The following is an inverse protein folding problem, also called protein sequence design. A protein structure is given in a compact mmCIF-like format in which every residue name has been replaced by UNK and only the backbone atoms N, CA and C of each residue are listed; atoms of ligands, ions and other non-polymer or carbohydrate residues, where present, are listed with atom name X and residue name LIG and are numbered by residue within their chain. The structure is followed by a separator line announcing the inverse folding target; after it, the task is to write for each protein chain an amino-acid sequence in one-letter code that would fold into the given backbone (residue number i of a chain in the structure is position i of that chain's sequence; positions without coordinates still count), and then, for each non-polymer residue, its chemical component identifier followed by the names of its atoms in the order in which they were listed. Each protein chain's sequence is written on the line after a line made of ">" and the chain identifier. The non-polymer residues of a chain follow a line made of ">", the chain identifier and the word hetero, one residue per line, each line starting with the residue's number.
data_IF_520914987786
#
_entry.id   IF_520914987786
#
_cell.length_a   1.000
_cell.length_b   1.000
_cell.length_c   1.000
_cell.angle_alpha   90.00
_cell.angle_beta   90.00
_cell.angle_gamma   90.00
#
_symmetry.space_group_name_H-M   'P 1'
#
loop_
_entity.id
_entity.type
_entity.pdbx_description
1 polymer ?
#
# COMPACT_ATOMS: atom_id res chain seq x y z
N UNK A 1 -7.41 23.00 8.35
CA UNK A 1 -6.51 21.89 6.81
C UNK A 1 -5.51 21.73 6.70
N UNK A 2 -4.98 20.44 6.51
CA UNK A 2 -3.71 20.49 5.88
C UNK A 2 -3.64 20.97 4.68
N UNK A 3 -2.72 21.34 4.38
CA UNK A 3 -2.76 22.16 3.32
C UNK A 3 -2.01 21.33 2.20
N UNK A 4 -3.05 21.32 0.68
CA UNK A 4 -2.85 20.19 -0.05
C UNK A 4 -0.99 20.73 -0.79
N UNK A 5 -0.28 19.80 -1.29
CA UNK A 5 1.05 19.43 -1.79
C UNK A 5 1.28 21.01 -2.19
N UNK A 6 2.54 21.96 -2.37
CA UNK A 6 3.23 22.74 -2.99
C UNK A 6 3.75 22.33 -4.16
N UNK A 7 4.15 23.29 -5.22
CA UNK A 7 4.87 22.70 -6.11
C UNK A 7 6.20 22.30 -5.81
N UNK A 8 7.28 23.11 -5.04
CA UNK A 8 8.21 22.60 -4.64
C UNK A 8 8.02 21.18 -3.95
N UNK A 9 7.11 20.62 -3.35
CA UNK A 9 7.01 19.27 -3.06
C UNK A 9 6.47 18.43 -3.93
N UNK A 10 5.92 18.99 -4.98
CA UNK A 10 5.69 17.82 -6.17
C UNK A 10 6.89 17.89 -6.70
N UNK A 11 7.85 18.77 -6.80
CA UNK A 11 9.20 18.62 -7.39
C UNK A 11 9.98 17.95 -7.22
N UNK A 12 9.71 18.15 -5.27
CA UNK A 12 10.44 17.58 -4.53
C UNK A 12 10.40 15.53 -4.77
N UNK A 13 9.16 15.49 -4.51
CA UNK A 13 8.73 14.15 -5.08
C UNK A 13 9.13 13.28 -6.61
N UNK A 14 9.41 13.94 -7.53
CA UNK A 14 9.67 13.62 -8.88
C UNK A 14 11.09 13.52 -8.65
N UNK A 15 11.94 14.33 -8.04
CA UNK A 15 13.21 13.86 -8.11
C UNK A 15 13.73 12.82 -6.87
N UNK A 16 13.40 12.72 -6.04
CA UNK A 16 13.41 11.66 -4.80
C UNK A 16 12.64 10.78 -4.54
N UNK A 17 11.49 10.42 -5.43
CA UNK A 17 10.34 9.49 -5.70
C UNK A 17 9.63 9.55 -4.49
N UNK A 18 9.66 10.02 -3.36
CA UNK A 18 8.82 10.16 -2.02
C UNK A 18 8.56 11.79 -1.73
N UNK A 19 7.28 11.61 -0.81
CA UNK A 19 7.28 12.26 -0.24
C UNK A 19 7.04 11.80 1.47
N UNK A 20 7.41 12.61 2.77
CA UNK A 20 7.36 12.27 3.76
C UNK A 20 7.70 13.49 5.26
N UNK A 21 6.71 13.20 6.28
CA UNK A 21 5.18 12.75 6.65
C UNK A 21 4.93 14.21 6.30
N UNK A 22 3.20 13.86 5.99
CA UNK A 22 2.00 14.15 5.56
C UNK A 22 0.92 14.03 6.60
N UNK A 23 1.11 14.77 7.24
CA UNK A 23 -0.92 14.46 8.04
C UNK A 23 -1.95 14.51 7.94
N UNK A 24 -2.16 13.30 7.47
CA UNK A 24 -3.74 13.39 7.17
C UNK A 24 -4.71 12.99 7.87
N UNK A 25 -4.24 12.82 8.98
CA UNK A 25 -5.74 12.17 9.91
C UNK A 25 -5.40 12.79 11.29
N UNK A 26 -6.62 13.21 11.65
CA UNK A 26 -6.76 14.00 13.44
C UNK A 26 -6.01 12.38 14.79
N UNK A 27 -5.69 12.80 15.46
CA UNK A 27 -5.42 11.47 16.93
C UNK A 27 -6.72 11.04 16.65
N UNK A 28 -7.85 11.36 17.05
CA UNK A 28 -9.15 10.94 17.54
C UNK A 28 -9.92 10.24 16.75
N UNK A 29 -9.13 10.50 15.02
CA UNK A 29 -9.44 9.45 14.14
C UNK A 29 -8.56 8.12 13.76
N UNK A 30 -7.35 8.09 14.18
CA UNK A 30 -6.48 7.79 14.33
C UNK A 30 -6.67 6.15 15.18
N UNK A 31 -7.08 7.03 16.39
CA UNK A 31 -7.61 5.73 17.53
C UNK A 31 -8.62 5.43 17.25
N UNK A 32 -9.71 5.85 16.52
CA UNK A 32 -10.71 5.30 16.38
C UNK A 32 -10.04 3.84 15.28
N UNK A 33 -9.68 4.33 14.20
CA UNK A 33 -9.26 3.10 13.28
C UNK A 33 -8.60 2.18 13.93
N UNK A 34 -7.60 2.58 14.84
CA UNK A 34 -6.89 1.61 15.53
C UNK A 34 -7.62 0.91 16.32
N UNK A 35 -8.19 1.23 17.22
CA UNK A 35 -9.56 0.17 17.89
C UNK A 35 -10.23 -0.59 16.41
N UNK A 36 -10.75 0.16 15.35
CA UNK A 36 -11.40 -1.14 14.61
C UNK A 36 -10.67 -2.55 14.17
N UNK A 37 -9.44 -1.57 13.50
CA UNK A 37 -8.40 -2.33 13.29
C UNK A 37 -8.16 -4.04 14.12
N UNK A 38 -7.76 -3.06 15.74
CA UNK A 38 -7.55 -4.14 16.51
C UNK A 38 -8.65 -5.13 17.36
N UNK A 39 -9.84 -4.92 17.09
CA UNK A 39 -10.90 -5.40 17.13
C UNK A 39 -11.69 -6.35 16.47
N UNK A 40 -10.81 -6.26 15.40
CA UNK A 40 -11.12 -7.06 14.54
C UNK A 40 -9.74 -8.29 14.53
N UNK A 41 -8.50 -7.90 14.65
CA UNK A 41 -7.16 -9.10 14.27
C UNK A 41 -7.33 -9.58 15.53
N UNK A 42 -8.07 -9.10 16.93
CA UNK A 42 -8.24 -10.09 17.80
C UNK A 42 -9.19 -10.84 17.91
N UNK A 43 -10.31 -10.91 16.81
CA UNK A 43 -11.86 -11.91 16.63
C UNK A 43 -10.86 -13.28 16.16
N UNK A 44 -10.84 -14.04 17.31
CA UNK A 44 -10.83 -15.58 17.26
C UNK A 44 -11.81 -15.98 16.64
N UNK A 45 -11.77 -16.48 15.15
CA UNK A 45 -12.76 -17.13 14.10
C UNK A 45 -11.75 -18.49 13.96
N UNK A 46 -12.05 -19.59 13.84
CA UNK A 46 -11.12 -20.65 13.26
C UNK A 46 -11.70 -21.02 11.98
N UNK A 47 -12.64 -20.12 11.36
CA UNK A 47 -13.21 -19.91 10.23
C UNK A 47 -12.36 -19.64 8.97
N UNK A 48 -11.65 -18.13 9.42
CA UNK A 48 -11.15 -17.66 8.75
C UNK A 48 -9.62 -16.72 9.52
N UNK A 49 -8.93 -16.55 8.72
CA UNK A 49 -7.46 -15.86 8.84
C UNK A 49 -7.80 -14.42 8.96
N UNK A 50 -8.26 -13.80 9.85
CA UNK A 50 -7.71 -12.12 10.37
C UNK A 50 -6.69 -11.63 9.01
N UNK A 51 -5.65 -12.07 9.56
CA UNK A 51 -4.53 -11.31 8.52
C UNK A 51 -4.63 -11.41 7.36
N UNK A 52 -4.89 -12.55 6.62
CA UNK A 52 -5.33 -12.09 5.07
C UNK A 52 -6.56 -11.53 4.70
N UNK A 53 -7.46 -11.46 5.54
CA UNK A 53 -8.56 -10.29 5.25
C UNK A 53 -7.62 -8.86 5.05
N UNK A 54 -6.72 -8.59 6.08
CA UNK A 54 -6.10 -7.02 6.39
C UNK A 54 -5.16 -7.06 5.57
N UNK A 55 -4.87 -8.13 5.11
CA UNK A 55 -3.59 -7.64 3.90
C UNK A 55 -4.15 -7.71 2.49
N UNK A 56 -5.35 -8.07 2.21
CA UNK A 56 -5.64 -8.07 0.80
C UNK A 56 -6.84 -7.27 0.69
N UNK A 57 -7.00 -6.54 -0.18
CA UNK A 57 -8.26 -5.13 -0.09
C UNK A 57 -9.51 -5.17 0.85
N UNK A 58 -9.13 -4.80 2.05
CA UNK A 58 -9.33 -5.12 3.32
C UNK A 58 -10.88 -3.44 3.26
N UNK A 59 -10.52 -2.38 2.49
CA UNK A 59 -11.23 -1.26 1.93
C UNK A 59 -12.72 -1.94 1.26
N UNK A 60 -12.41 -3.34 0.76
CA UNK A 60 -14.01 -3.83 -0.13
C UNK A 60 -14.60 -4.54 1.27
N UNK A 61 -14.28 -4.88 2.49
CA UNK A 61 -15.27 -5.36 3.44
C UNK A 61 -15.51 -4.77 4.18
N UNK A 62 -14.70 -3.61 4.47
CA UNK A 62 -15.10 -2.27 6.01
C UNK A 62 -15.07 -1.16 4.84
N UNK A 63 -16.55 -0.54 5.24
CA UNK A 63 -17.31 0.78 4.90
C UNK A 63 -16.15 1.65 5.46
N UNK A 64 -15.50 1.80 6.62
CA UNK A 64 -14.52 2.55 7.05
C UNK A 64 -13.15 2.76 6.72
N UNK A 65 -12.62 1.58 6.03
CA UNK A 65 -11.57 1.92 4.99
C UNK A 65 -11.51 2.25 3.47
N UNK A 66 -12.63 1.85 2.94
CA UNK A 66 -13.40 2.13 1.46
C UNK A 66 -13.53 3.91 2.35
N UNK A 67 -14.06 4.39 3.18
CA UNK A 67 -14.15 5.98 3.26
C UNK A 67 -12.87 6.47 3.52
N UNK A 68 -11.77 5.99 4.61
CA UNK A 68 -10.03 6.05 4.19
C UNK A 68 -10.03 6.36 2.74
N UNK A 69 -9.48 5.17 1.95
CA UNK A 69 -8.88 4.74 0.28
C UNK A 69 -10.03 6.25 -0.57
N UNK A 70 -10.95 6.77 -0.22
CA UNK A 70 -11.81 7.66 -0.85
C UNK A 70 -11.79 9.33 -0.25
N UNK A 71 -11.08 9.05 0.95
CA UNK A 71 -11.08 10.32 2.01
C UNK A 71 -10.14 11.09 0.78
N UNK A 72 -10.35 12.82 0.83
CA UNK A 72 -10.18 13.77 0.53
C UNK A 72 -9.09 14.62 0.83
N UNK A 73 -9.14 14.04 2.59
CA UNK A 73 -7.51 14.14 3.12
C UNK A 73 -5.89 13.15 2.53
N UNK A 74 -6.19 12.11 1.71
CA UNK A 74 -5.27 11.63 0.79
C UNK A 74 -5.77 11.66 -0.24
N UNK A 75 -6.74 11.74 -1.13
CA UNK A 75 -6.76 11.89 -2.59
C UNK A 75 -6.68 12.59 -3.13
N UNK A 76 -6.39 14.41 -2.62
CA UNK A 76 -6.48 15.69 -2.39
C UNK A 76 -4.77 15.48 -2.75
N UNK A 77 -4.18 15.26 -1.60
CA UNK A 77 -2.45 15.21 -2.46
C UNK A 77 -1.93 14.32 -3.17
N UNK A 78 -2.54 12.78 -3.55
CA UNK A 78 -2.32 12.24 -4.99
C UNK A 78 -3.07 12.74 -5.70
N UNK A 79 -3.86 13.63 -5.81
CA UNK A 79 -4.20 13.67 -7.31
C UNK A 79 -3.05 14.89 -7.82
N UNK A 80 -2.05 16.25 -7.02
CA UNK A 80 -1.75 16.63 -7.39
C UNK A 80 -0.53 15.94 -8.06
N UNK A 81 -0.28 14.83 -8.12
CA UNK A 81 0.80 13.68 -8.44
C UNK A 81 0.67 13.43 -9.77
N UNK A 82 -0.42 12.25 -9.36
CA UNK A 82 -1.37 11.63 -10.48
C UNK A 82 -2.27 12.09 -11.42
N UNK A 83 -3.05 13.54 -11.32
CA UNK A 83 -4.11 13.72 -11.85
C UNK A 83 -4.92 14.09 -11.24
N UNK A 84 -6.54 14.55 -11.44
CA UNK A 84 -7.57 14.46 -10.86
C UNK A 84 -8.40 13.89 -11.01
N UNK A 85 -8.22 12.33 -11.33
CA UNK A 85 -8.85 10.95 -11.65
C UNK A 85 -8.00 9.78 -11.39
N UNK A 86 -9.06 9.35 -10.30
CA UNK A 86 -7.98 8.30 -9.49
C UNK A 86 -8.54 6.87 -9.18
N UNK A 87 -7.78 5.76 -9.36
CA UNK A 87 -8.50 4.38 -9.15
C UNK A 87 -7.14 4.06 -7.62
N UNK A 88 -8.06 3.14 -6.49
CA UNK A 88 -7.08 2.74 -5.82
C UNK A 88 -7.50 1.04 -6.32
N UNK A 89 -6.13 0.78 -6.64
CA UNK A 89 -5.97 -0.55 -7.19
C UNK A 89 -5.52 -1.75 -5.99
N UNK A 90 -5.63 -1.28 -5.00
CA UNK A 90 -5.14 -2.08 -3.51
C UNK A 90 -4.85 -1.52 -2.65
N UNK A 91 -5.12 -2.34 -1.29
CA UNK A 91 -4.71 -1.47 -0.19
C UNK A 91 -4.69 -2.64 0.49
N UNK A 92 -3.69 -2.78 1.87
CA UNK A 92 -2.94 -3.26 2.48
C UNK A 92 -2.91 -3.38 4.17
N UNK A 93 -2.97 -3.57 4.72
CA UNK A 93 -2.49 -3.54 6.04
C UNK A 93 -0.66 -4.20 6.22
N UNK A 94 0.13 -3.93 6.80
CA UNK A 94 1.13 -3.87 7.44
C UNK A 94 1.49 -3.72 8.68
N UNK A 95 1.25 -4.73 9.02
CA UNK A 95 1.62 -4.84 10.78
C UNK A 95 3.17 -5.48 11.24
N UNK A 96 3.36 -5.01 12.06
CA UNK A 96 5.00 -5.87 12.35
C UNK A 96 4.53 -5.58 14.36
N UNK A 97 4.01 -6.72 14.81
CA UNK A 97 3.86 -6.55 16.45
C UNK A 97 5.36 -6.66 16.77
N UNK A 98 5.29 -6.60 18.04
CA UNK A 98 6.61 -5.73 19.27
C UNK A 98 7.23 -7.28 18.96
N UNK A 99 8.44 -7.27 18.74
CA UNK A 99 9.23 -8.22 18.20
C UNK A 99 9.33 -9.01 17.42
N UNK A 100 8.76 -8.69 16.07
CA UNK A 100 8.17 -9.38 15.17
C UNK A 100 9.62 -9.73 13.87
N UNK A 101 9.67 -10.81 13.78
CA UNK A 101 10.60 -11.20 12.76
C UNK A 101 10.44 -10.78 11.58
N UNK A 102 9.33 -10.31 11.08
CA UNK A 102 8.99 -9.96 10.07
C UNK A 102 9.17 -8.76 9.05
N UNK A 103 10.26 -8.71 8.42
CA UNK A 103 10.54 -7.83 7.48
C UNK A 103 9.95 -7.81 5.79
N UNK A 104 10.77 -6.81 4.98
CA UNK A 104 10.21 -6.22 4.04
C UNK A 104 11.63 -6.44 2.93
N UNK A 105 11.81 -6.83 2.30
CA UNK A 105 13.13 -7.02 1.85
C UNK A 105 13.07 -5.90 0.50
N UNK A 106 14.10 -5.54 -0.03
CA UNK A 106 14.45 -4.24 -0.47
C UNK A 106 13.84 -4.70 -1.87
N UNK A 107 12.83 -4.38 -2.69
CA UNK A 107 12.16 -4.02 -4.03
C UNK A 107 11.71 -2.95 -4.48
N UNK A 108 11.36 -2.93 -5.77
CA UNK A 108 10.54 -2.21 -6.56
C UNK A 108 9.43 -2.50 -7.22
N UNK A 109 8.23 -2.28 -6.48
CA UNK A 109 6.84 -2.35 -6.67
C UNK A 109 6.17 -3.19 -8.17
N UNK A 110 6.83 -1.91 -8.84
CA UNK A 110 6.63 -1.79 -10.57
C UNK A 110 6.92 -3.36 -11.40
N UNK A 111 8.01 -4.23 -10.57
CA UNK A 111 8.18 -5.31 -11.55
C UNK A 111 6.99 -6.55 -11.00
N UNK A 112 6.33 -6.51 -10.43
CA UNK A 112 5.54 -7.40 -9.90
C UNK A 112 3.76 -7.12 -10.13
N UNK A 113 3.29 -6.08 -10.53
CA UNK A 113 2.35 -5.61 -10.63
C UNK A 113 1.50 -5.61 -12.11
N UNK A 114 2.52 -5.39 -13.16
CA UNK A 114 2.01 -5.69 -14.57
C UNK A 114 0.91 -4.48 -14.70
N UNK A 115 1.16 -3.27 -14.54
CA UNK A 115 0.77 -2.21 -14.84
C UNK A 115 1.33 -1.36 -15.05
N UNK A 116 0.68 -0.82 -16.56
CA UNK A 116 1.16 0.64 -17.67
C UNK A 116 0.31 1.39 -17.83
N UNK A 117 0.94 2.74 -17.81
CA UNK A 117 1.80 2.93 -17.44
C UNK A 117 1.93 3.05 -16.26
N UNK A 118 3.70 3.98 -15.73
CA UNK A 118 3.70 3.33 -14.18
C UNK A 118 3.50 4.24 -13.19
N UNK A 119 2.30 5.04 -13.35
CA UNK A 119 1.21 6.50 -12.96
C UNK A 119 0.76 6.05 -12.04
N UNK A 120 1.62 5.74 -10.89
CA UNK A 120 1.34 4.56 -9.55
C UNK A 120 1.41 5.43 -8.56
N UNK A 121 1.48 5.04 -7.15
CA UNK A 121 2.10 5.62 -5.97
C UNK A 121 1.21 4.80 -4.92
N UNK A 122 1.87 4.66 -4.06
CA UNK A 122 1.86 4.18 -2.56
C UNK A 122 1.13 5.46 -1.71
N UNK A 123 0.08 5.63 -0.85
CA UNK A 123 -0.16 6.22 0.30
C UNK A 123 -0.29 5.20 1.20
N UNK A 124 1.21 5.19 2.41
CA UNK A 124 1.64 4.55 3.54
C UNK A 124 1.11 5.47 4.91
N UNK A 125 -0.11 5.03 5.48
CA UNK A 125 -0.62 5.78 6.49
C UNK A 125 -0.68 5.10 7.96
N UNK A 126 0.64 5.91 8.99
CA UNK A 126 0.68 5.35 9.97
C UNK A 126 -0.58 5.10 11.16
N UNK A 127 -0.68 3.97 11.26
CA UNK A 127 -1.75 3.86 12.33
C UNK A 127 -1.12 3.68 13.66
N UNK A 128 -0.27 3.39 13.95
CA UNK A 128 0.43 3.41 15.33
C UNK A 128 1.82 4.39 14.53
N UNK A 129 2.86 4.39 15.90
CA UNK A 129 4.24 5.24 15.87
C UNK A 129 5.04 4.46 14.92
N UNK A 130 5.62 5.05 13.70
CA UNK A 130 6.48 4.36 12.43
C UNK A 130 8.01 4.57 12.99
N UNK A 131 9.09 4.10 13.66
CA UNK A 131 10.15 4.52 13.78
C UNK A 131 11.19 3.38 13.25
N UNK A 132 12.41 3.67 13.47
CA UNK A 132 13.63 2.85 12.57
C UNK A 132 13.47 1.85 13.89
N UNK A 133 13.46 1.97 15.16
CA UNK A 133 13.36 0.65 16.48
C UNK A 133 12.39 -0.68 16.37
N UNK A 134 11.09 -0.46 15.43
CA UNK A 134 10.05 -0.68 15.00
C UNK A 134 9.47 -1.03 13.26
N UNK A 135 11.10 -0.99 12.54
CA UNK A 135 10.91 -0.99 11.27
C UNK A 135 10.13 -0.68 10.28
N UNK A 136 10.33 0.82 10.78
CA UNK A 136 9.81 1.56 9.27
C UNK A 136 10.27 1.30 7.95
N UNK A 137 9.61 1.80 7.55
CA UNK A 137 9.95 1.69 5.87
C UNK A 137 11.08 2.53 5.43
N UNK A 138 12.22 1.91 4.71
CA UNK A 138 13.11 2.69 4.31
C UNK A 138 13.04 2.69 2.37
N UNK A 139 13.28 3.72 2.37
CA UNK A 139 13.98 4.04 0.43
C UNK A 139 15.22 4.64 0.47
N UNK A 140 15.21 4.24 -1.09
CA UNK A 140 16.77 4.77 -1.48
C UNK A 140 16.33 6.05 -2.52
N UNK A 141 16.47 7.12 -1.78
CA UNK A 141 15.90 8.81 -3.36
C UNK A 141 16.65 8.33 -4.43
N UNK A 142 15.46 8.77 -5.36
CA UNK A 142 16.53 9.03 -6.57
C UNK A 142 15.83 7.87 -7.27
N UNK A 143 16.17 6.44 -6.62
CA UNK A 143 15.97 5.07 -7.63
C UNK A 143 15.01 4.78 -8.33
N UNK A 144 13.52 5.58 -8.12
CA UNK A 144 12.92 5.78 -9.07
C UNK A 144 13.17 5.79 -10.86
N UNK A 145 14.46 6.68 -10.70
CA UNK A 145 14.48 7.10 -12.12
C UNK A 145 15.65 6.28 -12.78
N UNK A 146 16.03 5.52 -12.04
CA UNK A 146 16.77 4.48 -12.23
C UNK A 146 16.68 3.43 -13.18
N UNK A 147 17.08 2.10 -14.12
CA UNK A 147 16.73 1.33 -14.36
C UNK A 147 16.07 0.10 -13.53
N UNK A 148 14.95 -0.34 -13.61
CA UNK A 148 14.54 -1.71 -12.75
C UNK A 148 15.61 -2.28 -12.62
N UNK A 149 15.58 -2.97 -11.76
CA UNK A 149 16.73 -3.75 -11.04
C UNK A 149 16.44 -4.97 -11.10
N UNK A 150 17.24 -5.72 -10.91
CA UNK A 150 16.90 -7.78 -10.95
C UNK A 150 16.23 -7.95 -9.83
N UNK A 151 15.43 -8.46 -9.67
CA UNK A 151 14.43 -9.80 -8.24
C UNK A 151 14.48 -11.03 -8.79
N UNK A 152 14.78 -11.58 -7.19
CA UNK A 152 14.09 -12.84 -7.39
C UNK A 152 13.14 -13.56 -6.40
N UNK A 153 12.33 -14.20 -6.86
CA UNK A 153 11.15 -14.97 -5.83
C UNK A 153 12.02 -15.82 -4.42
N UNK A 154 12.09 -15.09 -3.36
CA UNK A 154 12.64 -16.32 -2.37
C UNK A 154 11.38 -17.17 -1.45
N UNK A 155 10.39 -16.72 -1.63
CA UNK A 155 9.42 -17.12 -0.69
C UNK A 155 9.50 -17.89 1.13
N UNK A 156 10.74 -16.72 1.43
CA UNK A 156 11.19 -16.05 2.56
C UNK A 156 9.82 -16.00 3.44
N UNK A 157 9.42 -17.26 4.50
CA UNK A 157 8.01 -17.10 5.85
C UNK A 157 7.95 -16.14 6.26
N UNK A 158 9.41 -14.77 6.98
CA UNK A 158 9.35 -13.97 7.28
C UNK A 158 9.43 -12.88 6.76
N UNK A 159 9.54 -12.82 5.11
CA UNK A 159 8.75 -11.55 4.11
C UNK A 159 7.34 -11.31 4.17
N UNK A 160 7.55 -10.45 4.09
CA UNK A 160 5.94 -9.65 4.33
C UNK A 160 5.29 -9.32 2.75
N UNK A 161 6.22 -10.00 1.91
CA UNK A 161 5.53 -9.51 0.62
C UNK A 161 5.55 -11.17 0.07
N UNK A 162 4.51 -11.36 -0.89
CA UNK A 162 3.48 -12.54 -0.99
C UNK A 162 4.73 -13.22 -1.70
N UNK A 163 5.46 -13.07 -2.40
CA UNK A 163 6.65 -14.18 -2.81
C UNK A 163 7.65 -13.94 -2.64
N UNK A 164 8.18 -12.66 -1.85
CA UNK A 164 9.51 -12.81 -0.92
C UNK A 164 10.31 -12.10 -1.93
N UNK A 165 9.88 -11.14 -2.78
CA UNK A 165 10.50 -11.04 -3.70
C UNK A 165 11.82 -9.84 -3.21
N UNK A 166 13.23 -9.93 -3.73
CA UNK A 166 14.18 -9.21 -2.93
C UNK A 166 15.27 -8.62 -4.33
N UNK A 167 15.30 -7.69 -4.45
CA UNK A 167 17.06 -7.49 -5.37
C UNK A 167 17.93 -7.87 -4.96
N UNK A 168 18.28 -8.64 -5.87
CA UNK A 168 19.72 -9.23 -5.74
C UNK A 168 20.90 -9.00 -5.88
N UNK A 169 20.93 -7.68 -6.97
CA UNK A 169 22.20 -6.83 -6.75
C UNK A 169 22.21 -5.46 -7.55
N UNK A 170 23.45 -4.37 -7.00
CA UNK A 170 23.21 -2.98 -7.58
C UNK A 170 22.67 -2.15 -6.29
N UNK A 171 22.09 -2.43 -5.06
CA UNK A 171 22.01 -1.39 -4.40
C UNK A 171 23.05 -1.62 -3.20
N UNK A 172 22.94 0.01 -3.04
CA UNK A 172 23.84 0.64 -1.65
C UNK A 172 22.99 0.90 -0.99
N UNK A 173 23.01 0.37 0.20
CA UNK A 173 21.68 0.37 1.16
C UNK A 173 22.41 1.62 2.12
N UNK A 174 23.57 2.22 2.10
CA UNK A 174 24.30 3.63 2.77
C UNK A 174 23.65 4.47 2.21
N UNK A 175 22.73 4.80 1.01
CA UNK A 175 21.89 5.63 0.80
C UNK A 175 20.30 5.26 1.05
N UNK A 176 19.99 4.48 1.90
CA UNK A 176 18.74 4.34 2.07
C UNK A 176 18.56 5.52 3.69
N UNK A 177 17.37 6.11 3.78
CA UNK A 177 16.94 6.72 4.71
C UNK A 177 15.47 5.92 5.25
N UNK A 178 15.59 6.28 6.63
CA UNK A 178 14.59 5.99 7.65
C UNK A 178 12.72 6.70 7.08
N UNK A 179 11.65 6.25 6.66
CA UNK A 179 10.55 7.14 6.60
C UNK A 179 9.73 6.73 7.88
N UNK A 180 10.20 8.19 8.75
CA UNK A 180 9.20 7.75 9.90
C UNK A 180 8.70 8.39 10.18
N UNK A 181 7.06 8.42 10.89
CA UNK A 181 5.65 8.92 10.84
C UNK A 181 5.05 8.49 12.36
N UNK A 182 4.46 9.41 12.68
CA UNK A 182 3.89 9.56 13.79
C UNK A 182 2.12 8.96 13.38
N UNK A 183 1.28 8.26 14.38
CA UNK A 183 0.33 7.98 13.58
C UNK A 183 -0.72 9.46 13.15
N UNK A 184 -0.90 9.06 12.41
CA UNK A 184 -1.87 9.60 11.51
C UNK A 184 -1.01 10.93 10.24
N UNK A 185 0.42 10.30 10.37
CA UNK A 185 1.02 10.86 9.23
C UNK A 185 0.52 9.89 8.28
N UNK A 186 1.54 10.93 6.77
CA UNK A 186 1.81 8.99 5.66
C UNK A 186 2.52 9.67 4.78
N UNK A 187 3.15 8.58 4.71
CA UNK A 187 4.01 8.96 2.93
C UNK A 187 3.82 8.21 1.75
N UNK A 188 4.20 9.14 0.73
CA UNK A 188 3.95 8.59 -0.51
C UNK A 188 5.19 8.29 -1.22
N UNK A 189 5.16 7.36 -1.88
CA UNK A 189 6.30 6.53 -2.57
C UNK A 189 5.99 6.00 -3.75
N UNK A 190 6.59 6.61 -4.83
CA UNK A 190 6.78 5.96 -6.56
C UNK A 190 6.75 4.86 -6.48
N UNK A 191 5.82 4.12 -7.64
CA UNK A 191 6.21 2.35 -7.52
C UNK A 191 6.93 2.13 -8.43
N UNK A 192 8.29 2.71 -8.49
CA UNK A 192 9.66 1.70 -8.75
C UNK A 192 10.34 2.33 -7.97
N UNK A 193 10.07 3.53 -6.54
CA UNK A 193 10.98 3.48 -5.81
C UNK A 193 11.61 2.60 -5.14
N UNK A 194 13.28 2.26 -5.17
CA UNK A 194 13.89 0.53 -4.07
C UNK A 194 13.16 1.38 -2.36
N UNK A 195 12.65 -0.01 -1.90
CA UNK A 195 12.12 0.73 -0.91
C UNK A 195 12.44 -0.91 -0.21
N UNK A 196 11.92 -1.29 1.30
CA UNK A 196 11.92 -2.14 2.25
C UNK A 196 11.92 -1.64 3.67
N UNK A 197 11.88 -2.72 4.90
CA UNK A 197 12.00 -2.75 6.01
C UNK A 197 12.74 -3.50 6.63
N UNK A 198 13.03 -3.33 8.00
CA UNK A 198 13.92 -4.38 9.03
C UNK A 198 12.49 -4.82 9.92
N UNK A 199 12.79 -6.16 10.45
CA UNK A 199 12.23 -6.44 11.65
C UNK A 199 12.05 -5.28 12.31
N UNK A 200 10.86 -5.66 12.94
CA UNK A 200 10.70 -4.93 14.81
C UNK A 200 11.17 -5.42 16.23
N UNK A 201 12.11 -4.48 16.24
CA UNK A 201 13.33 -5.09 17.58
C UNK A 201 12.50 -4.68 19.04
N UNK A 202 11.31 -3.62 18.98
CA UNK A 202 10.85 -3.01 19.93
C UNK A 202 9.62 -3.56 20.64
N UNK A 203 9.27 -3.20 21.23
CA UNK A 203 8.02 -3.74 22.68
C UNK A 203 6.72 -2.87 21.70
N UNK A 204 7.14 -2.12 20.56
CA UNK A 204 5.69 -1.80 20.32
C UNK A 204 5.14 -2.24 18.42
N UNK A 205 3.94 -2.33 18.72
CA UNK A 205 3.44 -2.71 17.53
C UNK A 205 3.66 -1.57 16.32
N UNK A 206 3.76 -1.76 14.95
CA UNK A 206 4.21 -0.79 13.70
C UNK A 206 2.64 -1.31 12.94
N UNK A 207 1.93 -0.40 13.03
CA UNK A 207 0.64 -0.86 11.88
C UNK A 207 0.47 0.64 11.17
N UNK A 208 0.24 -0.05 9.91
CA UNK A 208 0.34 1.02 8.57
C UNK A 208 -0.81 0.36 7.56
N UNK A 209 -1.16 1.50 6.67
CA UNK A 209 -2.22 1.01 6.14
C UNK A 209 -1.63 1.76 4.62
N UNK A 210 -1.36 0.82 3.73
CA UNK A 210 -0.69 1.05 2.12
C UNK A 210 -2.31 0.95 1.46
N UNK A 211 -2.51 1.85 0.56
CA UNK A 211 -3.21 2.06 -0.50
C UNK A 211 -2.62 2.87 -2.03
N UNK A 212 -2.42 1.62 -2.66
CA UNK A 212 -1.88 2.01 -4.32
C UNK A 212 -2.73 2.49 -5.03
N UNK A 213 -2.75 3.75 -5.17
CA UNK A 213 -3.73 4.37 -6.19
C UNK A 213 -2.96 4.92 -7.61
N UNK A 214 -3.34 4.44 -8.64
CA UNK A 214 -3.27 4.73 -10.15
C UNK A 214 -4.23 5.83 -10.37
N UNK A 215 -3.62 6.82 -11.65
CA UNK A 215 -4.14 7.58 -12.50
C UNK A 215 -5.53 6.23 -13.73
N UNK A 216 -6.44 6.80 -13.70
CA UNK A 216 -7.76 5.96 -14.76
C UNK A 216 -6.88 5.54 -15.98
N UNK A 217 -5.62 6.54 -16.42
CA UNK A 217 -5.19 5.93 -17.59
C UNK A 217 -4.54 4.84 -17.97
N UNK A 218 -4.11 4.16 -16.39
CA UNK A 218 -3.37 2.90 -15.95
C UNK A 218 -4.19 1.39 -16.58
N UNK A 219 -3.51 0.77 -17.30
CA UNK A 219 -4.41 -0.58 -17.59
C UNK A 219 -3.32 -2.06 -16.95
N UNK A 220 -3.77 -2.89 -16.71
CA UNK A 220 -3.45 -4.02 -16.31
C UNK A 220 -3.18 -4.81 -17.58
N UNK A 221 -1.35 -5.25 -17.76
CA UNK A 221 -1.03 -5.79 -18.51
C UNK A 221 -1.21 -7.31 -18.96
N UNK A 222 -1.74 -8.42 -17.82
CA UNK A 222 -2.21 -9.58 -18.53
C UNK A 222 -3.61 -9.44 -17.59
N UNK A 223 -4.52 -9.12 -18.40
CA UNK A 223 -6.03 -9.33 -17.99
C UNK A 223 -6.80 -8.11 -17.03
N UNK A 224 -7.82 -7.72 -17.43
CA UNK A 224 -8.89 -6.97 -16.18
C UNK A 224 -8.89 -7.80 -14.81
N UNK A 225 -8.73 -6.46 -14.15
CA UNK A 225 -8.86 -6.46 -13.12
C UNK A 225 -9.97 -5.90 -12.26
N UNK A 226 -9.94 -5.44 -11.24
CA UNK A 226 -11.16 -4.00 -10.65
C UNK A 226 -10.19 -3.56 -9.53
N UNK A 227 -10.71 -2.01 -9.52
CA UNK A 227 -10.44 -0.83 -8.69
C UNK A 227 -11.68 -0.26 -8.29
N UNK A 228 -11.13 0.46 -6.83
CA UNK A 228 -11.82 1.40 -6.64
C UNK A 228 -11.68 2.61 -6.94
N UNK A 229 -12.97 3.39 -7.29
CA UNK A 229 -12.86 4.40 -8.49
C UNK A 229 -12.88 5.25 -6.84
N UNK A 230 -11.44 6.32 -6.80
CA UNK A 230 -11.41 6.63 -5.53
C UNK A 230 -11.12 8.37 -5.36
N UNK A 231 -11.60 8.89 -6.82
CA UNK A 231 -11.44 10.48 -6.99
C UNK A 231 -11.87 10.82 -8.21
N UNK A 232 -12.83 11.75 -8.98
CA UNK A 232 -13.00 12.04 -10.30
C UNK A 232 -14.02 11.02 -11.00
N UNK A 233 -13.47 10.90 -12.19
CA UNK A 233 -14.44 10.17 -13.53
C UNK A 233 -13.22 8.92 -13.84
N UNK A 234 -13.33 7.95 -14.51
CA UNK A 234 -12.89 7.19 -15.31
C UNK A 234 -13.64 6.77 -16.37
N UNK A 235 -12.67 7.66 -17.30
CA UNK A 235 -12.75 7.39 -18.97
C UNK A 235 -12.94 6.42 -19.73
N UNK A 236 -11.86 5.12 -19.12
CA UNK A 236 -11.45 4.66 -19.81
C UNK A 236 -11.86 3.40 -19.62
N UNK A 237 -12.20 2.88 -18.39
CA UNK A 237 -12.84 1.55 -18.08
C UNK A 237 -12.13 0.54 -18.54
N UNK A 238 -10.29 0.78 -18.10
CA UNK A 238 -9.70 -0.73 -18.18
C UNK A 238 -9.52 -0.97 -16.33
N UNK A 239 -10.40 -1.08 -15.49
CA UNK A 239 -10.97 -1.93 -14.77
C UNK A 239 -12.36 -2.00 -14.24
N UNK A 240 -12.70 -2.95 -13.63
CA UNK A 240 -14.49 -3.32 -13.25
C UNK A 240 -14.46 -1.92 -11.76
N UNK A 241 -15.34 -1.29 -11.85
CA UNK A 241 -15.19 -0.82 -10.28
C UNK A 241 -15.98 -1.65 -9.39
N UNK A 242 -15.15 -1.05 -8.19
CA UNK A 242 -15.39 -2.27 -6.73
C UNK A 242 -16.86 -0.92 -6.21
N UNK A 243 -17.74 -1.96 -5.48
CA UNK A 243 -18.72 -1.29 -4.96
C UNK A 243 -18.16 -0.91 -3.32
N UNK A 244 -18.37 0.50 -2.85
CA UNK A 244 -18.91 0.87 -1.28
C UNK A 244 -19.21 -0.40 -0.33
N UNK A 245 -18.51 -1.40 0.25
CA UNK A 245 -19.67 -1.96 1.25
C UNK A 245 -20.47 -1.43 2.02
N UNK A 246 -21.57 -1.59 2.02
CA UNK A 246 -22.71 -1.43 3.25
C UNK A 246 -22.56 -1.43 4.58
N UNK A 247 -21.96 -2.88 4.89
CA UNK A 247 -21.75 -3.63 6.31
C UNK A 247 -20.53 -4.04 6.16
N UNK A 248 -19.98 -4.29 7.57
CA UNK A 248 -18.92 -4.69 7.91
C UNK A 248 -18.81 -6.43 7.86
N UNK A 249 -18.16 -6.56 6.86
CA UNK A 249 -17.21 -7.70 6.68
C UNK A 249 -18.51 -8.35 6.59
N UNK A 250 -19.75 -8.25 5.99
CA UNK A 250 -20.65 -9.37 5.61
C UNK A 250 -20.89 -10.20 4.26
N UNK A 251 -21.78 -11.11 4.22
CA UNK A 251 -21.23 -12.13 3.04
C UNK A 251 -21.49 -11.30 2.01
N UNK A 252 -21.79 -10.28 1.29
CA UNK A 252 -21.58 -9.94 -0.43
C UNK A 252 -20.70 -9.12 -0.39
N UNK A 253 -20.50 -8.30 1.11
CA UNK A 253 -18.77 -7.70 0.77
C UNK A 253 -17.63 -8.95 0.73
N UNK A 254 -17.58 -9.61 1.31
CA UNK A 254 -16.87 -10.83 1.29
C UNK A 254 -16.46 -11.61 -0.30
N UNK A 255 -17.97 -12.24 -0.55
CA UNK A 255 -18.07 -12.53 -2.02
C UNK A 255 -17.39 -11.00 -3.37
N UNK A 256 -17.70 -10.20 -2.96
CA UNK A 256 -17.21 -9.03 -3.74
C UNK A 256 -15.72 -8.94 -3.28
N UNK A 257 -15.01 -9.19 -2.46
CA UNK A 257 -13.89 -9.15 -2.27
C UNK A 257 -13.35 -10.31 -2.87
N UNK A 258 -13.55 -11.57 -2.96
CA UNK A 258 -12.85 -13.10 -2.93
C UNK A 258 -13.25 -13.09 -4.45
N UNK A 259 -13.53 -12.42 -5.53
CA UNK A 259 -14.27 -12.01 -6.69
C UNK A 259 -12.96 -11.45 -7.38
N UNK A 260 -13.01 -9.97 -6.66
CA UNK A 260 -11.42 -9.41 -6.93
C UNK A 260 -10.40 -9.37 -6.63
N UNK A 261 -9.78 -10.64 -5.40
CA UNK A 261 -8.94 -10.98 -5.42
C UNK A 261 -8.44 -12.30 -6.52
N UNK A 262 -9.29 -13.12 -6.48
CA UNK A 262 -9.11 -14.32 -7.66
C UNK A 262 -8.41 -13.73 -9.07
N UNK A 263 -9.47 -12.68 -9.52
CA UNK A 263 -8.69 -11.80 -10.28
C UNK A 263 -7.65 -11.09 -10.39
N UNK A 264 -7.46 -10.30 -9.17
CA UNK A 264 -5.88 -10.27 -9.05
C UNK A 264 -4.77 -11.18 -8.85
N UNK A 265 -4.68 -12.34 -8.05
CA UNK A 265 -4.06 -13.58 -8.22
C UNK A 265 -3.54 -14.51 -9.75
N UNK A 266 -4.59 -14.52 -10.53
CA UNK A 266 -4.64 -14.72 -11.58
C UNK A 266 -3.72 -13.89 -12.98
N UNK A 267 -3.85 -12.75 -12.76
CA UNK A 267 -2.92 -11.88 -13.27
C UNK A 267 -1.44 -12.11 -12.42
N UNK A 268 -1.53 -11.68 -11.11
CA UNK A 268 0.24 -11.41 -10.84
C UNK A 268 0.40 -12.93 -10.40
N UNK A 269 0.25 -14.19 -10.86
CA UNK A 269 1.28 -15.51 -11.31
C UNK A 269 0.77 -16.06 -12.31
N UNK A 270 0.48 -15.32 -13.10
CA UNK A 270 0.67 -15.52 -14.78
C UNK A 270 1.69 -15.68 -15.28
N UNK A 271 2.88 -15.13 -14.98
CA UNK A 271 4.48 -15.69 -15.44
C UNK A 271 4.91 -16.18 -13.91
N UNK A 272 4.80 -16.30 -13.15
CA UNK A 272 5.03 -17.00 -12.04
C UNK A 272 5.75 -18.57 -12.50
N UNK A 273 7.23 -18.80 -12.38
CA UNK A 273 7.22 -20.25 -12.13
C UNK A 273 6.86 -20.95 -11.06
N UNK A 274 5.93 -21.85 -10.93
CA UNK A 274 5.08 -22.68 -9.93
C UNK A 274 7.22 -23.57 -9.56
N UNK A 275 6.95 -23.54 -8.43
CA UNK A 275 8.35 -24.65 -7.95
C UNK A 275 7.20 -25.62 -6.55
#
# INVERSE_FOLDING_TARGET
>A
MTSVLSQIEIDNYHRDGFLSPLRVLSSNKVENYLRKYRTFYLRHNPNFDAKSVLRSKPHLVFPWLYDLVTSPAITDHVSKILGPNLLAWGSSFFAKQAHDAGFVSWHQDANYWGLEPHDVLTAWVAFSPSKASNGCMRVIPGSQLGAALEHQDTFSKDNLLTRGQEIIAGLDENQAIDLELEPGEMSLHHVNIVHGSEPNKSNVDRIGFAIRYISTEVKQIAGKTSATLARGIDQFGNFDHEPRPTRSFDKESQHIRNEALKRQHDVLYSGAKQR
#
